data_IF_461431478371
#
_entry.id   IF_461431478371
#
_cell.length_a   1.000
_cell.length_b   1.000
_cell.length_c   1.000
_cell.angle_alpha   90.00
_cell.angle_beta   90.00
_cell.angle_gamma   90.00
#
_symmetry.space_group_name_H-M   'P 1'
#
loop_
_entity.id
_entity.type
_entity.pdbx_description
1 polymer ?
2 non-polymer ?
3 non-polymer ?
4 water ?
#
# COMPACT_ATOMS: atom_id res chain seq x y z
N UNK A 2 15.72 -16.60 8.82
CA UNK A 2 16.11 -16.66 7.39
C UNK A 2 15.87 -15.33 6.68
N UNK A 3 16.81 -14.99 5.76
CA UNK A 3 17.11 -13.62 5.39
C UNK A 3 16.28 -13.27 4.13
N UNK A 4 14.93 -13.12 4.32
CA UNK A 4 13.91 -13.12 3.27
C UNK A 4 12.96 -11.91 3.43
N UNK A 5 12.99 -10.97 2.45
CA UNK A 5 12.56 -9.58 2.64
C UNK A 5 11.03 -9.48 2.59
N UNK A 6 10.44 -8.73 3.54
CA UNK A 6 9.00 -8.64 3.74
C UNK A 6 8.58 -7.23 3.35
N UNK A 7 7.42 -7.06 2.71
CA UNK A 7 6.89 -5.73 2.44
C UNK A 7 5.40 -5.72 2.23
N UNK A 8 4.82 -4.53 2.46
CA UNK A 8 3.38 -4.41 2.52
C UNK A 8 2.86 -3.01 2.78
N UNK A 9 1.52 -2.95 2.83
CA UNK A 9 0.74 -1.74 2.98
C UNK A 9 -0.03 -1.89 4.29
N UNK A 10 0.13 -0.91 5.22
CA UNK A 10 -0.72 -0.86 6.42
C UNK A 10 -1.45 0.50 6.41
N UNK A 11 -2.69 0.48 6.93
CA UNK A 11 -3.46 1.70 7.19
C UNK A 11 -3.61 1.90 8.70
N UNK A 12 -3.30 3.13 9.17
CA UNK A 12 -3.47 3.55 10.56
C UNK A 12 -4.79 4.30 10.61
N UNK A 13 -5.79 3.73 11.31
CA UNK A 13 -7.14 4.27 11.43
C UNK A 13 -7.35 4.64 12.90
N UNK A 14 -8.19 5.66 13.09
CA UNK A 14 -8.66 6.04 14.40
C UNK A 14 -9.21 7.45 14.40
N UNK A 15 -9.80 7.81 15.55
CA UNK A 15 -10.39 9.11 15.76
C UNK A 15 -9.30 10.19 15.80
N UNK A 16 -9.57 11.48 15.51
CA UNK A 16 -8.56 12.52 15.66
C UNK A 16 -7.96 12.62 17.08
N UNK A 17 -6.68 13.04 17.12
CA UNK A 17 -5.89 13.22 18.34
C UNK A 17 -5.64 11.92 19.12
N UNK A 18 -5.66 10.76 18.45
CA UNK A 18 -5.31 9.49 19.05
C UNK A 18 -3.81 9.19 18.96
N UNK A 19 -3.03 9.83 18.05
CA UNK A 19 -1.59 9.67 17.91
C UNK A 19 -1.05 9.15 16.56
N UNK A 20 -1.86 9.11 15.50
CA UNK A 20 -1.54 8.44 14.24
C UNK A 20 -0.30 9.07 13.60
N UNK A 21 -0.28 10.41 13.46
CA UNK A 21 0.89 11.11 12.90
C UNK A 21 2.13 11.02 13.78
N UNK A 22 1.96 10.98 15.12
CA UNK A 22 3.07 10.79 16.06
C UNK A 22 3.75 9.44 15.81
N UNK A 23 2.95 8.36 15.68
CA UNK A 23 3.42 7.02 15.36
C UNK A 23 4.14 6.97 14.01
N UNK A 24 3.46 7.45 12.93
CA UNK A 24 4.01 7.51 11.57
C UNK A 24 5.38 8.19 11.60
N UNK A 25 5.44 9.42 12.13
CA UNK A 25 6.67 10.20 12.13
C UNK A 25 7.80 9.59 12.98
N UNK A 26 7.45 8.84 14.06
CA UNK A 26 8.40 8.06 14.85
C UNK A 26 9.07 6.96 14.02
N UNK A 27 8.25 6.08 13.40
CA UNK A 27 8.73 4.83 12.81
C UNK A 27 9.41 5.09 11.45
N UNK A 28 8.85 5.99 10.62
CA UNK A 28 9.38 6.25 9.28
C UNK A 28 10.77 6.88 9.28
N UNK A 29 11.20 7.56 10.36
CA UNK A 29 12.51 8.20 10.40
C UNK A 29 12.49 9.50 9.59
N UNK A 30 13.61 9.78 8.86
CA UNK A 30 13.76 10.98 8.04
C UNK A 30 12.72 11.00 6.89
N UNK A 31 11.96 12.12 6.78
CA UNK A 31 10.82 12.26 5.85
C UNK A 31 11.40 12.38 4.42
N UNK A 32 10.77 11.73 3.42
CA UNK A 32 11.23 11.73 2.01
C UNK A 32 10.93 13.10 1.40
N UNK A 33 11.92 13.79 0.80
CA UNK A 33 11.79 15.17 0.35
C UNK A 33 10.76 15.38 -0.77
N UNK A 34 10.78 14.51 -1.80
CA UNK A 34 9.86 14.57 -2.95
C UNK A 34 8.37 14.49 -2.54
N UNK A 35 8.02 13.88 -1.39
CA UNK A 35 6.63 13.82 -0.92
C UNK A 35 5.98 15.17 -0.56
N UNK A 36 6.76 16.26 -0.33
CA UNK A 36 6.25 17.61 -0.08
C UNK A 36 6.56 18.60 -1.22
N UNK A 37 7.48 18.30 -2.16
CA UNK A 37 7.53 18.95 -3.48
C UNK A 37 6.30 18.55 -4.30
N UNK A 38 6.23 17.25 -4.73
CA UNK A 38 5.29 16.71 -5.73
C UNK A 38 4.07 16.17 -4.96
N UNK A 39 2.84 16.60 -5.38
CA UNK A 39 1.58 16.04 -4.88
C UNK A 39 1.30 14.70 -5.55
N UNK A 40 0.75 13.74 -4.79
CA UNK A 40 0.40 12.39 -5.22
C UNK A 40 -0.87 12.45 -6.05
N UNK A 41 -0.87 11.81 -7.23
CA UNK A 41 -2.03 11.82 -8.13
C UNK A 41 -3.19 10.95 -7.62
N UNK A 42 -2.92 9.78 -7.03
CA UNK A 42 -3.97 8.91 -6.49
C UNK A 42 -4.53 9.45 -5.18
N UNK A 43 -5.70 8.91 -4.78
CA UNK A 43 -6.51 9.42 -3.66
C UNK A 43 -5.87 9.08 -2.30
N UNK A 44 -5.64 7.79 -2.02
CA UNK A 44 -5.28 7.28 -0.70
C UNK A 44 -3.82 7.58 -0.38
N UNK A 45 -3.57 8.59 0.49
CA UNK A 45 -2.24 9.19 0.59
C UNK A 45 -1.29 8.28 1.37
N UNK A 46 -0.18 7.94 0.71
CA UNK A 46 1.02 7.43 1.34
C UNK A 46 1.51 8.45 2.38
N UNK A 47 1.53 8.01 3.67
CA UNK A 47 1.92 8.80 4.84
C UNK A 47 3.46 8.82 4.99
N UNK A 48 4.09 7.65 4.75
CA UNK A 48 5.52 7.54 4.55
C UNK A 48 5.97 6.09 4.50
N UNK A 49 7.30 5.91 4.44
CA UNK A 49 7.94 4.64 4.14
C UNK A 49 8.81 4.32 5.37
N UNK A 50 8.50 3.21 6.07
CA UNK A 50 9.39 2.61 7.06
C UNK A 50 10.24 1.53 6.39
N UNK A 51 11.58 1.68 6.33
CA UNK A 51 12.53 0.73 5.75
C UNK A 51 13.50 0.30 6.85
N UNK A 52 13.44 -0.96 7.30
CA UNK A 52 14.51 -1.69 7.99
C UNK A 52 15.21 -2.61 6.98
N UNK A 53 16.35 -3.22 7.33
CA UNK A 53 17.10 -4.11 6.44
C UNK A 53 16.29 -5.32 5.93
N UNK A 54 15.48 -5.94 6.80
CA UNK A 54 14.66 -7.12 6.56
C UNK A 54 13.24 -6.84 6.04
N UNK A 55 12.77 -5.56 6.02
CA UNK A 55 11.42 -5.22 5.59
C UNK A 55 11.19 -3.75 5.22
N UNK A 56 10.10 -3.48 4.49
CA UNK A 56 9.65 -2.13 4.15
C UNK A 56 8.14 -2.08 4.28
N UNK A 57 7.58 -1.06 4.97
CA UNK A 57 6.15 -0.87 5.17
C UNK A 57 5.79 0.49 4.55
N UNK A 58 4.64 0.56 3.84
CA UNK A 58 4.15 1.78 3.22
C UNK A 58 2.84 2.09 3.94
N UNK A 59 2.79 3.24 4.65
CA UNK A 59 1.61 3.65 5.41
C UNK A 59 0.67 4.36 4.44
N UNK A 60 -0.56 3.84 4.26
CA UNK A 60 -1.59 4.37 3.37
C UNK A 60 -2.69 4.96 4.26
N UNK A 61 -3.27 6.11 3.83
CA UNK A 61 -4.45 6.68 4.43
C UNK A 61 -5.68 5.96 3.86
N UNK A 62 -6.56 5.39 4.69
CA UNK A 62 -7.97 5.12 4.35
C UNK A 62 -8.76 6.43 4.40
N UNK A 63 -9.97 6.57 3.79
CA UNK A 63 -10.95 7.58 4.21
C UNK A 63 -11.38 7.58 5.68
N UNK A 64 -12.04 8.68 6.10
CA UNK A 64 -12.33 8.93 7.51
C UNK A 64 -13.44 8.03 8.05
N UNK A 65 -13.12 6.75 8.33
CA UNK A 65 -14.13 5.76 8.76
C UNK A 65 -14.65 5.98 10.19
N UNK A 66 -13.94 6.78 11.01
CA UNK A 66 -14.46 7.42 12.22
C UNK A 66 -15.69 8.31 12.01
N UNK A 67 -15.83 8.94 10.83
CA UNK A 67 -16.91 9.88 10.57
C UNK A 67 -18.26 9.12 10.53
N UNK A 68 -19.40 9.78 10.90
CA UNK A 68 -20.72 9.21 10.64
C UNK A 68 -21.01 9.08 9.16
N UNK A 69 -22.02 8.27 8.81
CA UNK A 69 -22.30 7.98 7.42
C UNK A 69 -22.69 9.23 6.64
N UNK A 70 -23.48 10.18 7.18
CA UNK A 70 -23.86 11.39 6.45
C UNK A 70 -22.67 12.27 6.00
N UNK A 71 -21.51 12.22 6.69
CA UNK A 71 -20.29 12.97 6.36
C UNK A 71 -19.37 12.23 5.35
N UNK A 72 -19.22 10.89 5.47
CA UNK A 72 -18.42 10.03 4.60
C UNK A 72 -19.42 9.29 3.75
N UNK A 73 -19.61 9.63 2.46
CA UNK A 73 -20.78 9.14 1.71
C UNK A 73 -20.81 7.64 1.33
N UNK A 74 -21.80 7.26 0.49
CA UNK A 74 -21.90 5.95 -0.14
C UNK A 74 -20.61 5.56 -0.88
N UNK A 75 -20.04 6.52 -1.66
CA UNK A 75 -18.90 6.26 -2.54
C UNK A 75 -17.63 6.08 -1.68
N UNK A 76 -17.35 7.00 -0.76
CA UNK A 76 -16.16 6.93 0.09
C UNK A 76 -16.19 5.78 1.11
N UNK A 77 -17.36 5.19 1.44
CA UNK A 77 -17.42 3.88 2.12
C UNK A 77 -16.89 2.73 1.24
N UNK A 78 -17.37 2.66 -0.04
CA UNK A 78 -16.95 1.66 -1.03
C UNK A 78 -15.41 1.68 -1.19
N UNK A 79 -14.81 2.88 -1.33
CA UNK A 79 -13.35 3.12 -1.37
C UNK A 79 -12.67 2.61 -0.09
N UNK A 80 -13.26 2.94 1.08
CA UNK A 80 -12.71 2.53 2.37
C UNK A 80 -12.74 1.01 2.56
N UNK A 81 -13.90 0.35 2.29
CA UNK A 81 -14.01 -1.12 2.40
C UNK A 81 -13.07 -1.86 1.42
N UNK A 82 -12.89 -1.33 0.20
CA UNK A 82 -11.96 -1.85 -0.80
C UNK A 82 -10.52 -1.74 -0.34
N UNK A 83 -10.13 -0.53 0.10
CA UNK A 83 -8.78 -0.28 0.57
C UNK A 83 -8.45 -1.20 1.73
N UNK A 84 -9.36 -1.36 2.70
CA UNK A 84 -9.15 -2.23 3.86
C UNK A 84 -8.94 -3.71 3.48
N UNK A 85 -9.58 -4.21 2.39
CA UNK A 85 -9.35 -5.56 1.86
C UNK A 85 -7.96 -5.73 1.22
N UNK A 86 -7.55 -4.76 0.35
CA UNK A 86 -6.29 -4.84 -0.40
C UNK A 86 -5.05 -4.79 0.50
N UNK A 87 -5.09 -3.89 1.51
CA UNK A 87 -4.12 -3.69 2.58
C UNK A 87 -3.76 -5.03 3.29
N UNK A 88 -2.50 -5.08 3.78
CA UNK A 88 -1.92 -6.24 4.46
C UNK A 88 -2.22 -6.26 5.97
N UNK A 89 -2.38 -5.08 6.62
CA UNK A 89 -2.73 -4.96 8.02
C UNK A 89 -3.41 -3.62 8.34
N UNK A 90 -4.29 -3.60 9.37
CA UNK A 90 -4.99 -2.42 9.84
C UNK A 90 -4.51 -2.12 11.28
N UNK A 91 -3.97 -0.91 11.52
CA UNK A 91 -3.65 -0.40 12.86
C UNK A 91 -4.84 0.43 13.35
N UNK A 92 -5.69 -0.18 14.21
CA UNK A 92 -6.80 0.51 14.87
C UNK A 92 -6.25 1.13 16.16
N UNK A 93 -6.01 2.45 16.11
CA UNK A 93 -5.33 3.19 17.18
C UNK A 93 -6.40 3.86 18.06
N UNK A 94 -6.34 3.64 19.39
CA UNK A 94 -7.32 4.12 20.37
C UNK A 94 -6.62 4.77 21.58
N UNK A 95 -7.28 5.80 22.16
CA UNK A 95 -6.81 6.55 23.31
C UNK A 95 -6.99 5.65 24.54
N UNK A 96 -5.90 5.29 25.23
CA UNK A 96 -5.97 4.66 26.56
C UNK A 96 -6.58 5.57 27.63
N UNK A 97 -6.43 6.90 27.52
CA UNK A 97 -6.81 7.86 28.57
C UNK A 97 -8.23 8.42 28.42
N UNK A 98 -9.12 7.90 27.55
CA UNK A 98 -10.48 8.42 27.32
C UNK A 98 -11.49 7.29 27.20
N UNK A 99 -12.78 7.58 27.44
CA UNK A 99 -13.88 6.62 27.30
C UNK A 99 -14.23 6.41 25.82
N UNK A 100 -14.76 5.20 25.49
CA UNK A 100 -15.09 4.83 24.12
C UNK A 100 -16.23 5.74 23.66
N UNK A 101 -16.01 6.49 22.56
CA UNK A 101 -17.01 7.33 21.92
C UNK A 101 -17.61 6.68 20.67
N UNK A 102 -18.53 7.42 20.03
CA UNK A 102 -19.28 6.95 18.88
C UNK A 102 -18.32 6.69 17.70
N UNK A 103 -17.31 7.56 17.50
CA UNK A 103 -16.25 7.41 16.49
C UNK A 103 -15.57 6.04 16.41
N UNK A 104 -15.33 5.38 17.56
CA UNK A 104 -14.78 4.03 17.62
C UNK A 104 -15.85 2.98 17.29
N UNK A 105 -17.13 3.18 17.65
CA UNK A 105 -18.22 2.31 17.22
C UNK A 105 -18.43 2.32 15.70
N UNK A 106 -18.33 3.52 15.09
CA UNK A 106 -18.40 3.75 13.66
C UNK A 106 -17.27 3.00 12.91
N UNK A 107 -16.02 3.03 13.43
CA UNK A 107 -14.89 2.26 12.90
C UNK A 107 -15.17 0.77 13.01
N UNK A 108 -15.61 0.28 14.18
CA UNK A 108 -15.94 -1.13 14.41
C UNK A 108 -16.96 -1.68 13.39
N UNK A 109 -17.97 -0.85 13.02
CA UNK A 109 -19.01 -1.12 12.02
C UNK A 109 -18.37 -1.34 10.63
N UNK A 110 -17.45 -0.43 10.25
CA UNK A 110 -16.71 -0.52 8.99
C UNK A 110 -15.70 -1.69 8.94
N UNK A 111 -15.29 -2.32 10.07
CA UNK A 111 -14.36 -3.45 10.14
C UNK A 111 -15.06 -4.81 10.29
N UNK A 112 -16.39 -4.92 10.04
CA UNK A 112 -17.24 -6.04 10.50
C UNK A 112 -16.95 -7.27 9.64
N UNK A 113 -17.22 -7.15 8.31
CA UNK A 113 -16.93 -8.18 7.30
C UNK A 113 -15.59 -7.86 6.62
N UNK A 114 -14.53 -7.56 7.41
CA UNK A 114 -13.17 -7.35 6.95
C UNK A 114 -12.40 -8.56 7.46
N UNK A 115 -11.57 -9.12 6.57
CA UNK A 115 -10.82 -10.35 6.75
C UNK A 115 -9.33 -10.04 6.91
N UNK A 116 -8.82 -8.86 6.46
CA UNK A 116 -7.52 -8.28 6.81
C UNK A 116 -7.28 -8.28 8.33
N UNK A 117 -6.02 -8.51 8.83
CA UNK A 117 -5.71 -8.40 10.25
C UNK A 117 -5.91 -6.98 10.78
N UNK A 118 -6.71 -6.87 11.87
CA UNK A 118 -6.91 -5.64 12.62
C UNK A 118 -6.08 -5.81 13.91
N UNK A 119 -5.10 -4.90 14.10
CA UNK A 119 -4.36 -4.72 15.34
C UNK A 119 -5.03 -3.61 16.16
N UNK A 120 -5.44 -3.91 17.42
CA UNK A 120 -5.82 -2.89 18.39
C UNK A 120 -4.56 -2.30 19.00
N UNK A 121 -4.31 -1.01 18.78
CA UNK A 121 -3.19 -0.28 19.37
C UNK A 121 -3.73 0.74 20.39
N UNK A 122 -3.78 0.34 21.69
CA UNK A 122 -4.00 1.27 22.82
C UNK A 122 -2.79 2.22 22.90
N UNK A 123 -2.97 3.49 22.49
CA UNK A 123 -1.95 4.54 22.57
C UNK A 123 -2.14 5.40 23.85
N UNK A 124 -1.05 6.09 24.26
CA UNK A 124 -1.00 7.03 25.38
C UNK A 124 -1.01 6.29 26.71
N UNK A 125 -0.37 5.10 26.80
CA UNK A 125 -0.34 4.29 28.02
C UNK A 125 0.44 4.94 29.16
N UNK A 126 1.40 5.84 28.83
CA UNK A 126 2.06 6.78 29.74
C UNK A 126 1.13 7.64 30.62
N UNK A 127 -0.12 7.97 30.18
CA UNK A 127 -1.12 8.76 30.93
C UNK A 127 -2.03 7.94 31.86
N UNK A 128 -1.62 6.71 32.22
CA UNK A 128 -2.53 5.68 32.70
C UNK A 128 -1.71 4.71 33.56
N UNK A 129 -2.33 4.20 34.66
CA UNK A 129 -1.73 3.14 35.47
C UNK A 129 -1.70 1.83 34.65
N UNK A 130 -0.60 1.01 34.64
CA UNK A 130 -0.55 -0.29 33.95
C UNK A 130 -1.76 -1.23 34.13
N UNK A 131 -2.32 -1.30 35.35
CA UNK A 131 -3.54 -2.04 35.65
C UNK A 131 -4.81 -1.52 34.97
N UNK A 132 -4.82 -0.31 34.38
CA UNK A 132 -5.93 0.19 33.57
C UNK A 132 -6.04 -0.41 32.16
N UNK A 133 -4.96 -1.03 31.61
CA UNK A 133 -4.91 -1.45 30.21
C UNK A 133 -5.83 -2.64 29.96
N UNK A 134 -5.77 -3.70 30.82
CA UNK A 134 -6.50 -4.95 30.61
C UNK A 134 -8.04 -4.74 30.65
N UNK A 135 -8.63 -3.93 31.58
CA UNK A 135 -10.03 -3.49 31.50
C UNK A 135 -10.48 -2.75 30.23
N UNK A 136 -9.59 -1.93 29.64
CA UNK A 136 -9.89 -1.17 28.43
C UNK A 136 -9.86 -2.05 27.16
N UNK A 137 -8.85 -2.94 27.08
CA UNK A 137 -8.78 -4.03 26.13
C UNK A 137 -10.10 -4.81 26.14
N UNK A 138 -10.58 -5.24 27.32
CA UNK A 138 -11.84 -5.94 27.49
C UNK A 138 -13.07 -5.16 27.00
N UNK A 139 -13.08 -3.79 27.11
CA UNK A 139 -14.15 -2.93 26.60
C UNK A 139 -14.26 -3.13 25.07
N UNK A 140 -13.12 -3.06 24.34
CA UNK A 140 -13.05 -3.24 22.89
C UNK A 140 -13.31 -4.69 22.42
N UNK A 141 -12.75 -5.70 23.12
CA UNK A 141 -12.98 -7.12 22.83
C UNK A 141 -14.45 -7.55 22.90
N UNK A 142 -15.30 -6.88 23.70
CA UNK A 142 -16.76 -7.05 23.67
C UNK A 142 -17.40 -6.75 22.29
N UNK A 143 -16.79 -5.85 21.49
CA UNK A 143 -17.28 -5.49 20.16
C UNK A 143 -16.85 -6.46 19.04
N UNK A 144 -15.60 -6.95 19.05
CA UNK A 144 -15.05 -7.74 17.96
C UNK A 144 -13.78 -8.48 18.37
N UNK A 145 -13.36 -9.44 17.54
CA UNK A 145 -12.07 -10.12 17.66
C UNK A 145 -11.01 -9.26 16.99
N UNK A 146 -9.78 -9.28 17.54
CA UNK A 146 -8.59 -8.63 17.01
C UNK A 146 -7.51 -9.69 16.80
N UNK A 147 -6.54 -9.36 15.93
CA UNK A 147 -5.51 -10.30 15.54
C UNK A 147 -4.40 -10.28 16.59
N UNK A 148 -3.91 -9.07 16.94
CA UNK A 148 -3.12 -8.80 18.13
C UNK A 148 -3.61 -7.51 18.81
N UNK A 149 -3.32 -7.40 20.12
CA UNK A 149 -3.61 -6.23 20.94
C UNK A 149 -2.24 -5.78 21.47
N UNK A 150 -1.83 -4.52 21.21
CA UNK A 150 -0.50 -4.03 21.56
C UNK A 150 -0.66 -2.64 22.22
N UNK A 151 -0.44 -2.48 23.56
CA UNK A 151 -0.36 -1.16 24.16
C UNK A 151 0.97 -0.48 23.83
N UNK A 152 0.95 0.81 23.38
CA UNK A 152 2.14 1.63 23.16
C UNK A 152 2.03 3.01 23.82
N UNK A 153 3.15 3.73 23.87
CA UNK A 153 3.19 5.20 23.80
C UNK A 153 3.97 5.57 22.54
N UNK A 154 3.26 6.08 21.52
CA UNK A 154 3.85 6.72 20.35
C UNK A 154 4.79 7.89 20.67
N UNK A 155 4.45 8.68 21.72
CA UNK A 155 5.21 9.87 22.11
C UNK A 155 6.49 9.46 22.82
N UNK A 156 6.40 8.69 23.92
CA UNK A 156 7.56 8.21 24.67
C UNK A 156 8.37 7.17 23.88
N UNK A 157 7.72 6.35 23.02
CA UNK A 157 8.31 5.21 22.34
C UNK A 157 8.20 3.89 23.12
N UNK A 158 7.36 3.79 24.16
CA UNK A 158 7.24 2.59 25.00
C UNK A 158 6.53 1.55 24.11
N UNK A 159 7.20 0.39 23.91
CA UNK A 159 6.66 -0.79 23.24
C UNK A 159 6.46 -0.64 21.71
N UNK A 160 7.04 0.40 21.04
CA UNK A 160 6.85 0.66 19.61
C UNK A 160 7.64 -0.37 18.81
N UNK A 161 8.93 -0.54 19.09
CA UNK A 161 9.80 -1.48 18.37
C UNK A 161 9.27 -2.92 18.36
N UNK A 162 8.79 -3.41 19.52
CA UNK A 162 8.08 -4.68 19.67
C UNK A 162 6.82 -4.73 18.80
N UNK A 163 6.03 -3.65 18.75
CA UNK A 163 4.87 -3.57 17.86
C UNK A 163 5.28 -3.79 16.40
N UNK A 164 6.34 -3.11 15.94
CA UNK A 164 6.86 -3.24 14.58
C UNK A 164 7.34 -4.66 14.32
N UNK A 165 8.06 -5.30 15.25
CA UNK A 165 8.47 -6.71 15.15
C UNK A 165 7.29 -7.66 14.89
N UNK A 166 6.20 -7.50 15.66
CA UNK A 166 4.96 -8.24 15.53
C UNK A 166 4.30 -7.94 14.16
N UNK A 167 4.15 -6.65 13.81
CA UNK A 167 3.54 -6.19 12.56
C UNK A 167 4.22 -6.79 11.33
N UNK A 168 5.57 -6.79 11.32
CA UNK A 168 6.39 -7.41 10.28
C UNK A 168 6.10 -8.90 10.07
N UNK A 169 5.73 -9.68 11.14
CA UNK A 169 5.38 -11.09 11.00
C UNK A 169 4.14 -11.31 10.11
N UNK A 170 3.18 -10.38 10.13
CA UNK A 170 1.97 -10.40 9.31
C UNK A 170 2.18 -9.91 7.87
N UNK A 171 3.35 -9.37 7.48
CA UNK A 171 3.61 -8.96 6.10
C UNK A 171 3.86 -10.21 5.23
N UNK A 172 3.50 -10.18 3.92
CA UNK A 172 4.01 -11.16 2.98
C UNK A 172 5.47 -10.89 2.64
N UNK A 173 6.17 -11.90 2.08
CA UNK A 173 7.39 -11.68 1.31
C UNK A 173 7.09 -10.76 0.11
N UNK A 174 8.05 -9.89 -0.21
CA UNK A 174 7.77 -8.82 -1.16
C UNK A 174 8.98 -7.96 -1.48
N UNK A 175 8.85 -7.04 -2.48
CA UNK A 175 9.95 -6.19 -2.89
C UNK A 175 10.11 -4.98 -1.96
N UNK A 176 11.34 -4.46 -1.89
CA UNK A 176 11.60 -3.08 -1.53
C UNK A 176 11.02 -2.16 -2.63
N UNK A 177 9.80 -1.64 -2.43
CA UNK A 177 9.11 -0.74 -3.35
C UNK A 177 9.90 0.55 -3.56
N UNK A 178 10.26 1.28 -2.47
CA UNK A 178 10.92 2.58 -2.51
C UNK A 178 12.41 2.31 -2.30
N UNK A 179 13.34 2.60 -3.25
CA UNK A 179 14.76 2.35 -3.09
C UNK A 179 15.58 3.54 -2.57
N UNK A 180 16.83 3.20 -2.21
CA UNK A 180 17.83 4.10 -1.65
C UNK A 180 18.59 4.86 -2.74
N UNK A 181 18.72 4.29 -3.97
CA UNK A 181 19.39 4.89 -5.12
C UNK A 181 18.72 6.16 -5.70
N UNK A 182 17.39 6.42 -5.49
CA UNK A 182 16.58 7.24 -6.39
C UNK A 182 15.53 8.08 -5.66
N UNK A 183 15.86 9.38 -5.48
CA UNK A 183 15.09 10.39 -4.75
C UNK A 183 14.08 11.18 -5.60
N UNK A 184 14.01 10.96 -6.94
CA UNK A 184 13.45 11.92 -7.90
C UNK A 184 11.92 11.80 -8.05
N UNK A 185 11.35 10.58 -7.96
CA UNK A 185 9.93 10.32 -8.21
C UNK A 185 9.21 9.97 -6.91
N UNK A 186 7.88 10.22 -6.93
CA UNK A 186 7.01 9.99 -5.78
C UNK A 186 6.81 8.48 -5.55
N UNK A 187 6.78 7.91 -4.32
CA UNK A 187 6.61 6.46 -4.10
C UNK A 187 5.38 5.77 -4.70
N UNK A 188 4.27 6.49 -4.98
CA UNK A 188 3.12 5.93 -5.71
C UNK A 188 3.54 5.28 -7.04
N UNK A 189 4.46 5.92 -7.80
CA UNK A 189 5.04 5.40 -9.03
C UNK A 189 5.74 4.05 -8.84
N UNK A 190 6.45 3.85 -7.74
CA UNK A 190 7.08 2.59 -7.41
C UNK A 190 6.04 1.54 -6.99
N UNK A 191 4.93 1.93 -6.35
CA UNK A 191 3.83 1.03 -5.98
C UNK A 191 3.19 0.47 -7.25
N UNK A 192 2.88 1.34 -8.24
CA UNK A 192 2.28 0.93 -9.50
C UNK A 192 3.29 0.06 -10.29
N UNK A 193 4.55 0.51 -10.40
CA UNK A 193 5.65 -0.19 -11.05
C UNK A 193 5.83 -1.64 -10.57
N UNK A 194 5.83 -1.85 -9.26
CA UNK A 194 6.00 -3.17 -8.67
C UNK A 194 4.76 -4.04 -8.83
N UNK A 195 3.54 -3.46 -8.79
CA UNK A 195 2.29 -4.18 -9.06
C UNK A 195 2.29 -4.76 -10.48
N UNK A 196 2.63 -3.94 -11.49
CA UNK A 196 2.73 -4.33 -12.89
C UNK A 196 3.72 -5.51 -13.01
N UNK A 197 4.91 -5.35 -12.46
CA UNK A 197 5.99 -6.34 -12.42
C UNK A 197 5.58 -7.68 -11.80
N UNK A 198 4.80 -7.68 -10.72
CA UNK A 198 4.28 -8.89 -10.08
C UNK A 198 3.38 -9.68 -11.03
N UNK A 199 2.49 -8.99 -11.76
CA UNK A 199 1.59 -9.62 -12.73
C UNK A 199 2.31 -10.30 -13.90
N UNK A 200 3.43 -9.70 -14.36
CA UNK A 200 4.32 -10.28 -15.36
C UNK A 200 4.97 -11.55 -14.78
N UNK A 201 5.57 -11.48 -13.58
CA UNK A 201 6.31 -12.59 -12.97
C UNK A 201 5.45 -13.81 -12.60
N UNK A 202 4.12 -13.64 -12.37
CA UNK A 202 3.15 -14.73 -12.34
C UNK A 202 3.16 -15.60 -13.62
N UNK A 203 3.36 -14.98 -14.81
CA UNK A 203 3.32 -15.64 -16.10
C UNK A 203 4.59 -16.46 -16.31
N UNK A 204 5.76 -15.83 -16.06
CA UNK A 204 7.09 -16.45 -15.96
C UNK A 204 7.05 -17.69 -15.05
N UNK A 205 6.82 -17.49 -13.71
CA UNK A 205 6.57 -18.55 -12.72
C UNK A 205 7.70 -19.61 -12.76
N UNK A 206 8.98 -19.13 -12.69
CA UNK A 206 10.14 -19.89 -13.19
C UNK A 206 11.52 -19.66 -12.55
N UNK A 207 12.40 -20.67 -12.79
CA UNK A 207 13.85 -20.68 -12.61
C UNK A 207 14.59 -20.98 -13.94
N UNK A 208 14.02 -20.59 -15.10
CA UNK A 208 14.77 -20.03 -16.24
C UNK A 208 15.16 -18.58 -15.85
N UNK A 209 16.46 -18.14 -15.98
CA UNK A 209 16.89 -16.80 -15.52
C UNK A 209 16.23 -15.66 -16.32
N UNK A 210 15.26 -14.97 -15.67
CA UNK A 210 14.21 -14.26 -16.37
C UNK A 210 14.23 -12.78 -15.97
N UNK A 211 14.97 -11.96 -16.75
CA UNK A 211 15.14 -10.52 -16.52
C UNK A 211 14.07 -9.69 -17.24
N UNK A 212 13.15 -9.04 -16.48
CA UNK A 212 12.18 -8.06 -17.01
C UNK A 212 12.12 -6.82 -16.11
N UNK A 213 11.98 -5.62 -16.72
CA UNK A 213 11.87 -4.32 -16.06
C UNK A 213 10.55 -3.65 -16.37
N UNK A 214 10.12 -2.70 -15.52
CA UNK A 214 8.90 -1.92 -15.70
C UNK A 214 9.26 -0.47 -15.40
N UNK A 215 8.95 0.45 -16.30
CA UNK A 215 9.07 1.88 -16.08
C UNK A 215 7.65 2.44 -16.11
N UNK A 216 7.36 3.43 -15.25
CA UNK A 216 6.09 4.14 -15.30
C UNK A 216 6.46 5.54 -15.86
N UNK A 217 5.99 5.79 -17.10
CA UNK A 217 6.39 6.91 -17.93
C UNK A 217 5.64 8.18 -17.51
N UNK A 218 4.36 8.06 -17.10
CA UNK A 218 3.51 9.16 -16.66
C UNK A 218 2.47 8.67 -15.64
N UNK A 219 2.15 9.48 -14.59
CA UNK A 219 0.92 9.41 -13.79
C UNK A 219 0.33 10.81 -13.71
N UNK A 220 -0.93 11.00 -14.14
CA UNK A 220 -1.59 12.30 -14.26
C UNK A 220 -2.95 12.19 -13.60
N UNK A 221 -3.25 13.10 -12.64
CA UNK A 221 -4.59 13.32 -12.10
C UNK A 221 -5.42 13.99 -13.21
N UNK A 222 -6.46 13.29 -13.70
CA UNK A 222 -7.52 13.85 -14.55
C UNK A 222 -8.68 14.41 -13.71
N UNK A 223 -9.03 13.75 -12.58
CA UNK A 223 -10.01 14.21 -11.59
C UNK A 223 -9.65 13.75 -10.17
N UNK A 224 -10.50 14.12 -9.19
CA UNK A 224 -10.41 13.64 -7.80
C UNK A 224 -10.59 12.11 -7.68
N UNK A 225 -11.30 11.46 -8.65
CA UNK A 225 -11.41 10.00 -8.78
C UNK A 225 -10.46 9.38 -9.83
N UNK A 226 -10.10 10.06 -10.94
CA UNK A 226 -9.59 9.45 -12.18
C UNK A 226 -8.10 9.78 -12.38
N UNK A 227 -7.23 8.76 -12.65
CA UNK A 227 -5.79 8.93 -12.90
C UNK A 227 -5.37 8.17 -14.17
N UNK A 228 -4.46 8.75 -14.99
CA UNK A 228 -3.98 8.17 -16.24
C UNK A 228 -2.54 7.70 -16.02
N UNK A 229 -2.27 6.38 -16.09
CA UNK A 229 -0.95 5.76 -16.00
C UNK A 229 -0.51 5.28 -17.40
N UNK A 230 0.67 5.74 -17.87
CA UNK A 230 1.45 5.16 -18.96
C UNK A 230 2.59 4.37 -18.33
N UNK A 231 2.76 3.07 -18.68
CA UNK A 231 3.92 2.27 -18.27
C UNK A 231 4.45 1.39 -19.42
N UNK A 232 5.78 1.25 -19.53
CA UNK A 232 6.44 0.39 -20.50
C UNK A 232 7.05 -0.79 -19.72
N UNK A 233 6.64 -2.03 -20.02
CA UNK A 233 7.33 -3.26 -19.63
C UNK A 233 8.49 -3.47 -20.62
N UNK A 234 9.71 -3.74 -20.12
CA UNK A 234 10.91 -4.00 -20.92
C UNK A 234 11.32 -5.45 -20.70
N UNK A 235 11.63 -6.16 -21.81
CA UNK A 235 12.09 -7.56 -21.84
C UNK A 235 13.37 -7.64 -22.67
N UNK A 236 14.22 -8.64 -22.41
CA UNK A 236 15.30 -9.09 -23.31
C UNK A 236 14.63 -10.10 -24.21
N UNK A 237 14.91 -10.14 -25.51
CA UNK A 237 14.38 -11.16 -26.43
C UNK A 237 12.89 -10.94 -26.81
N UNK A 238 12.63 -10.62 -28.10
CA UNK A 238 11.30 -10.51 -28.68
C UNK A 238 10.50 -11.81 -28.71
N UNK A 239 11.18 -12.98 -28.73
CA UNK A 239 10.53 -14.26 -28.44
C UNK A 239 9.86 -14.36 -27.06
N UNK A 240 10.01 -13.39 -26.15
CA UNK A 240 9.23 -13.27 -24.91
C UNK A 240 7.81 -12.75 -25.09
N UNK A 241 7.39 -12.22 -26.27
CA UNK A 241 6.02 -12.42 -26.78
C UNK A 241 5.61 -13.87 -26.47
N UNK A 242 4.46 -14.09 -25.85
CA UNK A 242 3.97 -15.46 -25.65
C UNK A 242 4.25 -16.01 -24.26
N UNK A 243 5.26 -15.44 -23.55
CA UNK A 243 5.12 -15.26 -22.11
C UNK A 243 4.08 -14.14 -21.84
N UNK A 244 4.21 -12.97 -22.51
CA UNK A 244 3.79 -11.67 -22.03
C UNK A 244 2.68 -11.03 -22.88
N UNK A 245 2.82 -11.01 -24.23
CA UNK A 245 1.78 -10.52 -25.15
C UNK A 245 0.74 -11.63 -25.40
N UNK A 246 1.17 -12.74 -26.02
CA UNK A 246 0.35 -13.94 -26.17
C UNK A 246 -0.37 -14.02 -27.52
N UNK A 247 -1.29 -14.99 -27.60
CA UNK A 247 -2.07 -15.23 -28.80
C UNK A 247 -3.02 -14.02 -29.01
N UNK A 248 -2.62 -13.10 -29.92
CA UNK A 248 -3.36 -11.90 -30.28
C UNK A 248 -3.52 -10.85 -29.17
N UNK A 249 -2.49 -10.68 -28.31
CA UNK A 249 -2.54 -9.78 -27.16
C UNK A 249 -3.33 -10.22 -25.92
N UNK A 250 -3.88 -11.46 -25.86
CA UNK A 250 -4.76 -11.96 -24.79
C UNK A 250 -4.08 -11.94 -23.41
N UNK A 251 -2.79 -12.28 -23.33
CA UNK A 251 -2.03 -12.32 -22.09
C UNK A 251 -1.72 -10.92 -21.57
N UNK A 252 -1.33 -9.98 -22.44
CA UNK A 252 -1.07 -8.59 -22.08
C UNK A 252 -2.34 -7.88 -21.59
N UNK A 253 -3.53 -8.12 -22.19
CA UNK A 253 -4.82 -7.67 -21.67
C UNK A 253 -5.03 -8.11 -20.23
N UNK A 254 -4.75 -9.39 -19.93
CA UNK A 254 -4.95 -9.95 -18.60
C UNK A 254 -4.02 -9.31 -17.56
N UNK A 255 -2.75 -9.01 -17.93
CA UNK A 255 -1.82 -8.25 -17.10
C UNK A 255 -2.40 -6.86 -16.84
N UNK A 256 -2.71 -6.11 -17.90
CA UNK A 256 -3.34 -4.81 -17.85
C UNK A 256 -4.62 -4.75 -16.99
N UNK A 257 -5.49 -5.76 -17.08
CA UNK A 257 -6.72 -5.85 -16.30
C UNK A 257 -6.45 -6.09 -14.82
N UNK A 258 -5.51 -7.00 -14.49
CA UNK A 258 -5.18 -7.38 -13.12
C UNK A 258 -4.43 -6.27 -12.40
N UNK A 259 -3.44 -5.63 -13.05
CA UNK A 259 -2.69 -4.51 -12.50
C UNK A 259 -3.57 -3.28 -12.29
N UNK A 260 -4.42 -2.92 -13.26
CA UNK A 260 -5.39 -1.84 -13.10
C UNK A 260 -6.22 -2.03 -11.81
N UNK A 261 -6.75 -3.25 -11.58
CA UNK A 261 -7.63 -3.55 -10.45
C UNK A 261 -6.90 -3.34 -9.12
N UNK A 262 -5.70 -3.93 -8.99
CA UNK A 262 -4.88 -3.85 -7.79
C UNK A 262 -4.41 -2.41 -7.47
N UNK A 263 -4.19 -1.56 -8.48
CA UNK A 263 -3.91 -0.13 -8.33
C UNK A 263 -5.17 0.63 -7.87
N UNK A 264 -6.34 0.33 -8.44
CA UNK A 264 -7.59 0.97 -8.05
C UNK A 264 -7.96 0.66 -6.59
N UNK A 265 -7.85 -0.61 -6.19
CA UNK A 265 -8.26 -1.05 -4.87
C UNK A 265 -7.34 -0.51 -3.77
N UNK A 266 -6.01 -0.53 -3.98
CA UNK A 266 -5.04 -0.08 -3.00
C UNK A 266 -5.05 1.44 -2.85
N UNK A 267 -4.78 2.17 -3.94
CA UNK A 267 -4.57 3.61 -3.97
C UNK A 267 -5.87 4.43 -4.14
N UNK A 268 -7.06 3.82 -4.36
CA UNK A 268 -8.35 4.50 -4.21
C UNK A 268 -8.84 5.36 -5.39
N UNK A 269 -7.98 5.69 -6.38
CA UNK A 269 -8.36 6.37 -7.62
C UNK A 269 -8.65 5.31 -8.71
N UNK A 270 -9.74 5.50 -9.49
CA UNK A 270 -10.03 4.84 -10.76
C UNK A 270 -8.92 5.11 -11.79
N UNK A 271 -8.46 4.08 -12.56
CA UNK A 271 -7.35 4.24 -13.52
C UNK A 271 -7.78 4.04 -14.99
N UNK A 272 -7.09 4.78 -15.88
CA UNK A 272 -6.93 4.53 -17.30
C UNK A 272 -5.47 4.12 -17.48
N UNK A 273 -5.20 2.81 -17.67
CA UNK A 273 -3.86 2.24 -17.83
C UNK A 273 -3.56 2.04 -19.32
N UNK A 274 -2.42 2.57 -19.82
CA UNK A 274 -1.77 2.19 -21.06
C UNK A 274 -0.50 1.41 -20.72
N UNK A 275 -0.35 0.15 -21.19
CA UNK A 275 0.91 -0.60 -21.17
C UNK A 275 1.52 -0.71 -22.57
N UNK A 276 2.84 -0.46 -22.71
CA UNK A 276 3.68 -0.86 -23.83
C UNK A 276 4.57 -2.04 -23.43
N UNK A 277 4.98 -2.87 -24.39
CA UNK A 277 5.99 -3.91 -24.20
C UNK A 277 7.06 -3.69 -25.26
N UNK A 278 8.34 -3.63 -24.83
CA UNK A 278 9.48 -3.26 -25.67
C UNK A 278 10.65 -4.19 -25.37
N UNK A 279 11.45 -4.52 -26.40
CA UNK A 279 12.65 -5.32 -26.26
C UNK A 279 13.79 -4.31 -26.15
N UNK A 280 14.67 -4.41 -25.14
CA UNK A 280 15.82 -3.53 -24.94
C UNK A 280 17.08 -4.39 -25.11
N UNK A 281 17.86 -4.12 -26.17
CA UNK A 281 19.21 -4.61 -26.32
C UNK A 281 20.14 -3.60 -25.63
N UNK A 282 21.44 -3.90 -25.55
CA UNK A 282 22.46 -3.01 -25.00
C UNK A 282 22.45 -1.66 -25.73
N UNK A 283 22.45 -0.55 -24.95
CA UNK A 283 22.28 0.83 -25.43
C UNK A 283 23.57 1.67 -25.45
N UNK A 284 24.64 1.27 -24.73
CA UNK A 284 25.84 2.06 -24.53
C UNK A 284 26.63 2.08 -25.86
N UNK A 285 26.68 3.25 -26.50
CA UNK A 285 27.37 3.46 -27.78
C UNK A 285 26.71 2.71 -28.92
N UNK A 286 25.37 2.66 -28.93
CA UNK A 286 24.60 1.81 -29.84
C UNK A 286 23.45 2.61 -30.49
N UNK A 287 23.00 2.13 -31.69
CA UNK A 287 21.88 2.66 -32.45
C UNK A 287 20.79 1.59 -32.58
N UNK A 288 19.49 1.95 -32.43
CA UNK A 288 18.34 1.07 -32.65
C UNK A 288 18.36 -0.20 -31.77
N UNK A 289 18.30 0.00 -30.46
CA UNK A 289 18.33 -1.04 -29.41
C UNK A 289 16.94 -1.32 -28.83
N UNK A 290 15.84 -0.63 -29.23
CA UNK A 290 14.49 -0.76 -28.67
C UNK A 290 13.56 -1.12 -29.86
N UNK A 291 12.83 -2.25 -29.78
CA UNK A 291 11.77 -2.65 -30.70
C UNK A 291 10.50 -2.87 -29.86
N UNK A 292 9.37 -2.24 -30.23
CA UNK A 292 8.09 -2.43 -29.55
C UNK A 292 7.42 -3.73 -30.03
N UNK A 293 6.83 -4.53 -29.13
CA UNK A 293 6.16 -5.80 -29.46
C UNK A 293 4.73 -5.90 -28.91
N UNK A 294 4.10 -4.80 -28.45
CA UNK A 294 2.99 -4.89 -27.51
C UNK A 294 2.45 -3.51 -27.09
N UNK A 295 1.11 -3.35 -27.07
CA UNK A 295 0.41 -2.19 -26.52
C UNK A 295 -0.98 -2.63 -26.05
N UNK A 296 -1.46 -2.12 -24.89
CA UNK A 296 -2.84 -2.33 -24.43
C UNK A 296 -3.36 -1.08 -23.69
N UNK A 297 -4.70 -1.01 -23.52
CA UNK A 297 -5.45 0.12 -22.98
C UNK A 297 -6.61 -0.41 -22.13
N UNK A 298 -6.70 -0.08 -20.80
CA UNK A 298 -7.70 -0.63 -19.87
C UNK A 298 -8.40 0.46 -19.03
N UNK A 299 -9.74 0.31 -18.79
CA UNK A 299 -10.66 1.30 -18.20
C UNK A 299 -12.15 0.84 -18.21
N UNK A 300 -12.97 1.44 -17.29
CA UNK A 300 -14.40 1.16 -17.04
C UNK A 300 -14.59 -0.20 -16.36
#
# INVERSE_FOLDING_TARGET
MGTEHKSGFVSIIGRPNVGKSTFVNRVIGHKIAIMSDKAQTTRNKIQGVMTRDDAQIIFIDTPGIHKPKHKLGDYMMKVAKNTLSEIDAIMFMVNANEEIGRGDEYIIEMLKNVKTPVFLVLNKIDLVHPDELMPKIEEYQSYMDFTEIVPISALEGLNVDHFIDVLKTYLPEGPKYYPDDQISDHPEQFVVGEIIREKILHLTSEEIPHAIGVNVDRMVKESEDRVHIEATIYVERGSQKGIVIGKGGKKLKEVGKRARRDIEMLLGSKVYLELWVKVQRDWRNKVNFIRQIGYVEDQD
#
